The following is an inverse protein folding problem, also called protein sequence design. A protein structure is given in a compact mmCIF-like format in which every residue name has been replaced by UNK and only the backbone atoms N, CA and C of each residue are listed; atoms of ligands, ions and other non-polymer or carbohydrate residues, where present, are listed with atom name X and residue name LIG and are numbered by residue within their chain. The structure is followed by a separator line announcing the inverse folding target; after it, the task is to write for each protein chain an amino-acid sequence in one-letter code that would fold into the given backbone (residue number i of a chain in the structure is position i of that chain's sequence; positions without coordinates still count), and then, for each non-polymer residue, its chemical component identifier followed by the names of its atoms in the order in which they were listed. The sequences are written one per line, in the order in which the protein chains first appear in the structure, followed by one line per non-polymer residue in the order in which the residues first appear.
data_IF_791759741681
#
_entry.id   IF_791759741681
#
_cell.length_a   1.000
_cell.length_b   1.000
_cell.length_c   1.000
_cell.angle_alpha   90.00
_cell.angle_beta   90.00
_cell.angle_gamma   90.00
#
_symmetry.space_group_name_H-M   'P 1'
#
loop_
_entity.id
_entity.type
_entity.pdbx_description
1 polymer ?
#
# COMPACT_ATOMS: atom_id res chain seq x y z
N UNK A 1 -16.79 7.71 18.25
CA UNK A 1 -16.75 7.16 16.85
C UNK A 1 -16.28 5.90 16.21
N UNK A 2 -15.78 4.95 17.40
CA UNK A 2 -15.83 3.37 16.71
C UNK A 2 -17.20 2.92 16.34
N UNK A 3 -18.76 3.22 17.43
CA UNK A 3 -19.61 2.57 16.89
C UNK A 3 -20.18 2.81 15.24
N UNK A 4 -19.48 4.15 14.25
CA UNK A 4 -19.49 4.06 13.14
C UNK A 4 -18.74 3.05 12.20
N UNK A 5 -17.55 2.77 12.58
CA UNK A 5 -16.50 1.89 11.81
C UNK A 5 -17.35 0.46 12.18
N UNK A 6 -17.78 -0.15 13.10
CA UNK A 6 -18.68 -1.17 13.83
C UNK A 6 -19.90 -1.38 12.56
N UNK A 7 -20.72 -0.14 12.76
CA UNK A 7 -21.89 -0.79 12.04
C UNK A 7 -21.06 -0.38 10.51
N UNK A 8 -20.15 -0.04 10.01
CA UNK A 8 -19.62 -0.09 8.52
C UNK A 8 -19.42 -1.86 7.94
N UNK A 9 -18.88 -2.00 9.12
CA UNK A 9 -18.23 -3.37 9.05
C UNK A 9 -19.54 -4.64 8.76
N UNK A 10 -20.44 -4.33 9.67
CA UNK A 10 -21.32 -5.12 9.63
C UNK A 10 -21.93 -4.84 8.47
N UNK A 11 -22.16 -3.72 7.65
CA UNK A 11 -23.04 -3.81 6.57
C UNK A 11 -22.17 -4.59 5.40
N UNK A 12 -21.32 -4.01 5.32
CA UNK A 12 -20.21 -5.33 4.11
C UNK A 12 -20.41 -6.41 4.22
N UNK A 13 -20.36 -6.78 5.52
CA UNK A 13 -20.45 -8.57 5.64
C UNK A 13 -22.05 -9.32 5.17
N UNK A 14 -23.07 -8.50 5.46
CA UNK A 14 -24.47 -8.19 5.48
C UNK A 14 -24.65 -8.00 3.46
N UNK A 15 -23.40 -6.92 2.85
CA UNK A 15 -24.02 -7.03 1.66
C UNK A 15 -23.23 -8.13 0.54
N UNK A 16 -21.87 -8.64 1.70
CA UNK A 16 -21.41 -9.67 0.53
C UNK A 16 -22.34 -10.90 0.91
N UNK A 17 -23.00 -11.24 1.98
CA UNK A 17 -23.59 -12.34 2.04
C UNK A 17 -24.84 -12.68 0.84
N UNK A 18 -25.73 -11.22 0.90
CA UNK A 18 -26.84 -11.01 0.04
C UNK A 18 -26.38 -11.31 -1.30
N UNK A 19 -25.36 -11.01 -1.86
CA UNK A 19 -24.45 -11.42 -2.85
C UNK A 19 -24.57 -12.77 -3.29
N UNK A 20 -23.34 -12.77 -2.35
CA UNK A 20 -23.35 -14.89 -2.00
C UNK A 20 -24.75 -15.59 -2.75
N UNK A 21 -25.72 -15.30 -1.35
CA UNK A 21 -27.13 -15.73 -2.02
C UNK A 21 -27.63 -15.57 -3.19
N UNK A 22 -27.82 -14.22 -3.57
CA UNK A 22 -27.82 -13.84 -4.91
C UNK A 22 -27.41 -15.01 -6.45
N UNK A 23 -26.00 -14.99 -5.88
CA UNK A 23 -24.92 -15.70 -6.90
C UNK A 23 -25.89 -16.93 -7.21
N UNK A 24 -25.82 -17.81 -5.82
CA UNK A 24 -26.58 -18.70 -5.62
C UNK A 24 -27.84 -19.57 -6.10
N UNK A 25 -28.54 -18.32 -6.42
CA UNK A 25 -30.38 -18.20 -6.76
C UNK A 25 -30.03 -18.40 -8.40
N UNK A 26 -28.80 -17.40 -9.26
CA UNK A 26 -28.53 -17.29 -10.16
C UNK A 26 -28.32 -18.80 -10.76
N UNK A 27 -27.25 -19.54 -10.17
CA UNK A 27 -26.97 -20.73 -10.48
C UNK A 27 -27.45 -22.09 -10.61
N UNK A 28 -28.61 -21.71 -9.18
CA UNK A 28 -29.61 -22.93 -9.27
C UNK A 28 -31.06 -22.48 -10.22
N UNK A 29 -30.66 -21.35 -11.59
CA UNK A 29 -31.39 -21.55 -12.72
C UNK A 29 -32.76 -20.78 -12.12
N UNK A 30 -33.41 -20.48 -10.69
CA UNK A 30 -34.12 -19.68 -10.47
C UNK A 30 -34.67 -18.26 -10.68
N UNK A 31 -33.60 -17.55 -11.42
CA UNK A 31 -33.74 -16.34 -11.98
C UNK A 31 -32.82 -15.61 -12.78
N UNK A 32 -34.29 -15.71 -13.83
CA UNK A 32 -33.88 -15.71 -15.47
C UNK A 32 -33.65 -14.07 -15.22
N UNK A 33 -32.61 -13.47 -14.85
CA UNK A 33 -31.82 -11.83 -15.04
C UNK A 33 -31.48 -11.99 -16.36
N UNK A 34 -32.18 -10.67 -17.00
CA UNK A 34 -31.55 -10.14 -18.40
C UNK A 34 -30.55 -9.36 -17.81
N UNK A 35 -29.25 -9.64 -18.93
CA UNK A 35 -27.92 -9.59 -18.86
C UNK A 35 -27.92 -7.94 -18.34
N UNK A 36 -28.79 -7.25 -18.92
CA UNK A 36 -28.72 -5.51 -18.75
C UNK A 36 -29.00 -5.04 -16.82
N UNK A 37 -29.47 -6.14 -16.56
CA UNK A 37 -29.66 -6.04 -14.69
C UNK A 37 -28.96 -6.03 -14.51
N UNK A 38 -27.72 -7.44 -14.36
CA UNK A 38 -26.72 -7.76 -13.88
C UNK A 38 -25.73 -6.87 -13.85
N UNK A 39 -25.43 -5.89 -15.63
CA UNK A 39 -24.19 -4.83 -15.70
C UNK A 39 -24.82 -3.72 -15.00
N UNK A 40 -26.10 -3.62 -14.76
CA UNK A 40 -26.01 -2.36 -13.77
C UNK A 40 -25.92 -2.54 -12.29
N UNK A 41 -26.40 -3.75 -11.87
CA UNK A 41 -25.87 -3.95 -10.64
C UNK A 41 -24.44 -4.26 -10.08
N UNK A 42 -23.54 -4.22 -11.30
CA UNK A 42 -22.06 -4.31 -10.75
C UNK A 42 -21.69 -2.95 -11.27
N UNK A 43 -22.09 -2.15 -12.03
CA UNK A 43 -21.83 -0.53 -12.29
C UNK A 43 -22.07 0.02 -10.81
N UNK A 44 -23.29 -0.25 -10.15
CA UNK A 44 -23.62 0.67 -8.64
C UNK A 44 -22.77 -0.18 -7.81
N UNK A 45 -22.08 -0.95 -7.58
CA UNK A 45 -21.59 -1.90 -6.76
C UNK A 45 -20.00 -1.08 -7.09
N UNK A 46 -19.63 -1.33 -8.17
CA UNK A 46 -17.81 -0.83 -8.54
C UNK A 46 -17.48 1.17 -8.09
N UNK A 47 -19.11 1.91 -8.15
CA UNK A 47 -19.29 3.07 -8.02
C UNK A 47 -19.35 3.67 -6.69
N UNK A 48 -20.18 2.32 -5.72
CA UNK A 48 -20.24 2.36 -4.19
C UNK A 48 -18.54 2.22 -3.72
N UNK A 49 -18.00 1.31 -4.36
CA UNK A 49 -16.65 1.35 -3.76
C UNK A 49 -15.89 2.57 -4.26
N UNK A 50 -15.77 2.47 -5.52
CA UNK A 50 -15.38 3.90 -5.36
C UNK A 50 -15.17 5.29 -4.33
N UNK A 51 -16.75 5.49 -4.25
CA UNK A 51 -17.05 6.25 -3.00
C UNK A 51 -16.63 6.28 -1.85
N UNK A 52 -16.62 5.38 -1.36
CA UNK A 52 -16.05 4.37 0.11
C UNK A 52 -14.71 5.15 0.00
N UNK A 53 -14.15 4.43 -0.80
CA UNK A 53 -12.26 4.60 -0.68
C UNK A 53 -12.10 6.46 -0.92
N UNK A 54 -12.91 6.79 -2.23
CA UNK A 54 -12.57 8.32 -2.01
C UNK A 54 -12.94 9.52 -0.09
N UNK A 55 -14.47 8.73 0.48
CA UNK A 55 -14.62 9.40 1.84
C UNK A 55 -13.69 8.81 2.69
N UNK A 56 -12.80 7.87 2.80
CA UNK A 56 -12.07 7.01 3.46
C UNK A 56 -11.02 8.42 3.51
N UNK A 57 -9.94 8.77 2.25
CA UNK A 57 -9.83 9.58 1.84
C UNK A 57 -9.63 10.61 2.71
N UNK A 58 -10.93 11.20 2.45
CA UNK A 58 -11.48 12.72 2.48
C UNK A 58 -11.81 12.83 4.18
N UNK A 59 -11.81 11.81 5.00
CA UNK A 59 -12.31 12.07 6.10
C UNK A 59 -11.11 12.12 7.25
N UNK A 60 -9.97 12.05 7.15
CA UNK A 60 -8.62 11.75 7.83
C UNK A 60 -7.55 12.52 6.60
N UNK A 61 -7.64 13.94 6.53
CA UNK A 61 -7.02 14.73 6.04
C UNK A 61 -5.38 14.76 7.21
N UNK A 62 -5.67 14.35 8.39
CA UNK A 62 -4.18 14.90 9.49
C UNK A 62 -3.82 13.72 9.77
N UNK A 63 -3.86 12.34 8.44
CA UNK A 63 -3.64 11.11 9.21
C UNK A 63 -1.55 11.39 8.72
N UNK A 64 -1.30 11.92 8.63
CA UNK A 64 -0.17 11.65 8.30
C UNK A 64 0.64 12.66 8.73
N UNK A 65 0.29 14.03 9.30
CA UNK A 65 0.86 15.20 9.53
C UNK A 65 1.73 15.53 10.56
N UNK A 66 2.29 13.63 11.03
CA UNK A 66 3.40 14.19 11.98
C UNK A 66 4.36 12.92 11.94
N UNK A 67 5.20 13.49 11.19
CA UNK A 67 6.42 12.71 10.64
C UNK A 67 7.58 11.99 11.96
N UNK A 68 6.64 11.08 12.81
CA UNK A 68 7.22 9.91 13.11
C UNK A 68 7.98 8.81 12.78
N UNK A 69 7.97 8.59 11.61
CA UNK A 69 8.55 7.52 10.85
C UNK A 69 9.70 8.13 9.89
N UNK A 70 11.13 8.00 9.85
CA UNK A 70 12.49 8.34 9.32
C UNK A 70 12.36 6.80 8.68
N UNK A 71 12.82 7.17 7.33
CA UNK A 71 13.41 6.57 6.62
C UNK A 71 14.23 7.29 5.23
N UNK A 72 15.80 6.82 5.21
CA UNK A 72 16.87 7.41 4.67
C UNK A 72 16.97 6.12 3.43
N UNK A 73 16.42 6.77 2.04
CA UNK A 73 16.25 6.17 0.80
C UNK A 73 17.62 5.68 0.12
N UNK A 74 17.79 4.47 0.15
CA UNK A 74 19.19 4.07 -0.62
C UNK A 74 19.28 5.16 -1.90
N UNK A 75 20.37 5.50 -1.97
CA UNK A 75 21.01 6.48 -3.57
C UNK A 75 22.57 6.20 -4.01
N UNK A 76 22.92 5.46 -5.23
CA UNK A 76 21.74 4.74 -5.43
C UNK A 76 21.18 3.68 -5.84
N UNK A 77 20.57 3.27 -6.25
CA UNK A 77 19.42 2.26 -6.77
C UNK A 77 20.20 0.96 -7.36
N UNK A 78 20.94 0.17 -7.15
CA UNK A 78 21.61 -0.69 -8.57
C UNK A 78 21.13 -2.16 -8.50
N UNK A 79 20.68 -2.43 -10.09
CA UNK A 79 19.76 -3.34 -10.22
C UNK A 79 20.54 -5.00 -9.67
N UNK A 80 22.00 -5.24 -9.64
CA UNK A 80 22.85 -5.93 -9.67
C UNK A 80 23.57 -6.55 -7.64
N UNK A 81 22.41 -5.77 -6.95
CA UNK A 81 22.85 -6.00 -5.70
C UNK A 81 21.66 -5.71 -4.77
N UNK A 82 21.20 -6.52 -3.37
CA UNK A 82 20.39 -6.19 -2.27
C UNK A 82 20.68 -4.41 -1.44
N UNK A 83 19.67 -3.76 -1.79
CA UNK A 83 19.33 -3.12 -0.84
C UNK A 83 18.47 -3.18 0.62
N UNK A 84 19.35 -2.39 1.83
CA UNK A 84 18.21 -2.97 3.32
C UNK A 84 17.63 -1.06 2.58
N UNK A 85 15.94 -1.35 2.77
CA UNK A 85 15.08 -0.49 3.12
C UNK A 85 14.88 -0.85 4.97
N UNK A 86 15.45 0.63 5.48
CA UNK A 86 15.14 0.74 7.07
C UNK A 86 14.52 2.02 7.49
N UNK A 87 13.16 1.32 8.32
CA UNK A 87 12.46 2.45 8.64
C UNK A 87 12.78 2.63 10.01
N UNK A 88 13.02 3.58 10.96
CA UNK A 88 12.97 3.86 12.40
C UNK A 88 11.75 5.15 12.97
N UNK A 89 11.43 4.59 13.83
CA UNK A 89 10.14 5.47 14.40
C UNK A 89 10.85 4.92 15.94
N UNK A 90 10.11 6.31 16.38
CA UNK A 90 10.03 6.83 17.94
C UNK A 90 8.44 6.34 18.50
N UNK A 91 7.71 5.58 17.93
CA UNK A 91 6.35 5.45 18.53
C UNK A 91 6.61 4.02 19.44
N UNK A 92 6.52 3.88 20.20
CA UNK A 92 6.75 2.81 21.33
C UNK A 92 6.46 0.92 20.57
N UNK A 93 6.60 0.04 21.04
CA UNK A 93 6.40 -0.89 20.12
C UNK A 93 5.33 -1.55 20.76
N UNK A 94 4.88 -1.34 22.19
CA UNK A 94 3.70 -1.73 22.19
C UNK A 94 2.98 -0.84 22.42
N UNK A 95 2.63 0.05 21.36
CA UNK A 95 1.35 0.83 20.66
C UNK A 95 1.70 0.67 19.52
N UNK A 96 2.25 -0.65 18.91
CA UNK A 96 1.94 -0.72 17.43
C UNK A 96 1.49 -1.92 17.19
N UNK A 97 0.36 -2.05 16.15
CA UNK A 97 -0.63 -3.06 15.72
C UNK A 97 0.07 -3.68 14.82
N UNK A 98 0.29 -3.08 13.77
CA UNK A 98 1.09 -3.65 12.35
C UNK A 98 1.80 -2.67 11.98
N UNK A 99 2.82 -3.16 11.52
CA UNK A 99 3.81 -2.63 10.45
C UNK A 99 3.51 -3.04 9.06
N UNK A 100 3.61 -2.60 8.14
CA UNK A 100 3.74 -2.63 6.85
C UNK A 100 4.28 -2.46 5.76
N UNK A 101 5.19 -3.37 5.15
CA UNK A 101 5.88 -1.93 4.05
C UNK A 101 4.95 -2.71 2.37
N UNK A 102 4.64 -2.19 2.01
CA UNK A 102 3.94 -1.59 0.47
C UNK A 102 5.11 -1.41 -0.36
N UNK A 103 5.28 -2.57 -1.61
CA UNK A 103 6.24 -2.37 -2.32
C UNK A 103 5.38 -2.82 -3.61
N UNK A 104 6.17 -2.70 -4.64
CA UNK A 104 6.16 -3.07 -6.13
C UNK A 104 6.98 -2.38 -7.46
N UNK A 105 7.72 -3.65 -8.41
CA UNK A 105 8.12 -2.95 -9.17
C UNK A 105 7.32 -2.48 -10.64
N UNK A 106 7.70 -2.18 -11.40
CA UNK A 106 7.08 -1.44 -12.75
C UNK A 106 7.01 -3.08 -13.92
N UNK A 107 6.62 -4.46 -12.99
CA UNK A 107 6.29 -6.04 -13.73
C UNK A 107 5.59 -6.26 -12.61
N UNK A 108 4.96 -5.52 -11.60
CA UNK A 108 3.99 -6.33 -10.73
C UNK A 108 2.64 -4.65 -11.07
N UNK A 109 1.66 -5.20 -11.02
CA UNK A 109 0.08 -5.13 -11.16
C UNK A 109 0.13 -3.99 -10.01
N UNK A 110 -0.12 -4.86 -8.75
CA UNK A 110 -0.90 -4.17 -7.62
C UNK A 110 1.02 -4.00 -6.55
N UNK A 111 0.55 -3.32 -5.63
CA UNK A 111 1.51 -3.33 -4.28
C UNK A 111 1.40 -4.75 -3.63
N UNK A 112 2.77 -5.38 -3.65
CA UNK A 112 2.67 -6.73 -2.19
C UNK A 112 3.01 -5.91 -0.99
N UNK A 113 2.24 -6.34 0.46
CA UNK A 113 2.45 -6.48 1.04
C UNK A 113 3.43 -7.25 1.77
N UNK A 114 4.20 -6.73 3.01
CA UNK A 114 4.98 -7.11 3.49
C UNK A 114 5.10 -6.45 5.08
N UNK A 115 4.74 -7.83 5.77
CA UNK A 115 4.82 -7.64 7.19
C UNK A 115 5.88 -7.40 8.01
N UNK A 116 7.03 -6.29 8.98
CA UNK A 116 7.70 -6.24 9.36
C UNK A 116 7.70 -6.17 10.33
N UNK A 117 8.67 -6.92 10.95
CA UNK A 117 8.76 -6.64 12.68
C UNK A 117 10.13 -5.92 12.94
N UNK A 118 10.02 -5.44 14.24
CA UNK A 118 11.22 -4.42 14.48
C UNK A 118 11.83 -5.22 15.11
N UNK A 119 13.26 -4.91 15.08
CA UNK A 119 14.52 -5.29 15.65
C UNK A 119 15.54 -4.22 15.75
N UNK A 120 15.56 -4.35 17.19
CA UNK A 120 16.80 -3.13 17.65
C UNK A 120 16.48 -1.82 17.10
N UNK A 121 15.16 -1.36 17.11
CA UNK A 121 14.18 -0.17 17.08
C UNK A 121 14.18 0.02 15.70
N UNK A 122 14.79 -1.12 14.50
CA UNK A 122 14.90 -0.71 12.95
C UNK A 122 13.57 -1.57 12.53
N UNK A 123 12.88 -1.28 11.90
CA UNK A 123 12.02 -2.32 10.77
C UNK A 123 12.73 -2.21 9.45
N UNK A 124 13.03 -3.38 9.35
CA UNK A 124 14.12 -3.69 7.72
C UNK A 124 13.65 -4.47 6.73
N UNK A 125 13.37 -4.54 5.88
CA UNK A 125 12.99 -5.13 4.61
C UNK A 125 14.31 -5.11 3.48
N UNK A 126 15.09 -6.25 2.88
CA UNK A 126 15.73 -6.75 2.07
C UNK A 126 15.35 -7.13 0.84
N UNK A 127 15.19 -5.50 0.16
CA UNK A 127 15.04 -5.66 -1.66
C UNK A 127 15.81 -6.40 -2.18
N UNK A 128 15.33 -7.46 -2.41
CA UNK A 128 16.42 -7.96 -3.89
C UNK A 128 15.91 -8.17 -4.68
N UNK A 129 16.64 -7.27 -6.00
CA UNK A 129 16.25 -6.79 -7.63
C UNK A 129 16.22 -8.43 -8.05
N UNK A 130 17.11 -10.07 -7.44
CA UNK A 130 17.14 -11.06 -7.96
C UNK A 130 15.33 -11.43 -8.12
N UNK A 131 14.88 -11.81 -6.75
CA UNK A 131 13.84 -12.10 -6.31
C UNK A 131 12.36 -10.87 -6.59
N UNK A 132 12.79 -9.94 -6.63
CA UNK A 132 11.91 -9.06 -7.39
C UNK A 132 12.21 -7.91 -8.28
N UNK A 133 12.19 -8.53 -9.66
CA UNK A 133 13.25 -7.93 -10.73
C UNK A 133 12.31 -6.66 -11.07
N UNK A 134 12.83 -5.63 -11.99
CA UNK A 134 12.32 -4.71 -12.32
C UNK A 134 13.26 -3.46 -12.78
N UNK A 135 12.83 -2.53 -12.96
CA UNK A 135 13.66 -1.28 -13.85
C UNK A 135 13.27 -0.29 -13.09
N UNK A 136 12.27 -0.48 -12.33
CA UNK A 136 11.85 0.76 -11.37
C UNK A 136 11.03 0.01 -10.02
N UNK A 137 10.95 0.47 -8.95
CA UNK A 137 10.90 0.04 -7.61
C UNK A 137 9.89 1.67 -6.91
N UNK A 138 8.80 1.22 -6.81
CA UNK A 138 7.87 2.17 -5.98
C UNK A 138 7.38 1.61 -4.32
N UNK A 139 7.97 2.28 -3.33
CA UNK A 139 7.12 1.49 -1.80
C UNK A 139 6.92 2.99 -0.96
N UNK A 140 6.13 2.20 -0.08
CA UNK A 140 5.82 3.28 0.89
C UNK A 140 5.83 2.55 2.60
N UNK A 141 6.30 3.05 3.43
CA UNK A 141 5.58 2.39 4.68
C UNK A 141 4.91 2.74 5.89
N UNK A 142 4.14 1.78 6.39
CA UNK A 142 2.95 2.32 7.31
C UNK A 142 3.05 1.73 8.61
N UNK A 143 3.02 2.40 9.87
CA UNK A 143 2.88 1.77 11.28
C UNK A 143 1.14 1.71 11.55
N UNK A 144 0.64 1.06 11.72
CA UNK A 144 -0.81 0.78 12.28
C UNK A 144 -0.84 1.24 13.97
N UNK A 145 -1.46 1.82 14.91
CA UNK A 145 -1.72 1.81 16.35
C UNK A 145 -3.01 2.33 16.64
N UNK A 146 -3.31 2.23 17.87
CA UNK A 146 -4.76 2.12 18.13
C UNK A 146 -5.66 3.43 17.87
N UNK A 147 -4.50 4.67 17.93
CA UNK A 147 -4.66 5.81 17.74
C UNK A 147 -5.18 6.19 16.15
N UNK A 148 -3.96 6.22 15.70
CA UNK A 148 -3.61 6.47 13.64
C UNK A 148 -3.00 5.66 13.38
N UNK A 149 -2.64 5.77 12.36
CA UNK A 149 -2.19 5.35 11.09
C UNK A 149 -0.70 6.54 10.96
N UNK A 150 0.44 5.79 10.97
CA UNK A 150 1.48 6.69 10.29
C UNK A 150 2.09 5.93 8.97
N UNK A 151 2.43 6.53 8.21
CA UNK A 151 2.88 6.52 7.02
C UNK A 151 4.47 7.32 6.44
N UNK A 152 5.17 6.63 5.50
CA UNK A 152 6.35 7.41 5.07
C UNK A 152 6.52 7.16 3.29
N UNK A 153 7.16 7.78 2.36
CA UNK A 153 7.43 9.01 2.65
C UNK A 153 6.28 9.49 2.43
N UNK A 154 5.79 11.22 3.52
CA UNK A 154 4.79 12.11 3.21
C UNK A 154 5.07 13.26 2.34
N UNK A 155 4.30 13.77 1.83
CA UNK A 155 4.91 15.05 1.03
C UNK A 155 4.50 16.44 1.40
N UNK A 156 4.52 17.13 0.91
CA UNK A 156 4.25 18.81 1.45
C UNK A 156 3.09 19.22 2.27
N UNK A 157 1.71 18.55 1.59
CA UNK A 157 0.54 18.49 1.55
C UNK A 157 0.13 17.54 2.99
N UNK A 158 1.43 16.77 3.32
CA UNK A 158 1.26 15.74 4.42
C UNK A 158 0.38 14.37 4.29
N UNK A 159 0.36 14.26 2.91
CA UNK A 159 -0.49 12.85 1.85
C UNK A 159 1.04 11.47 2.05
N UNK A 160 0.37 10.44 1.78
CA UNK A 160 1.21 9.69 1.98
C UNK A 160 1.98 9.74 0.14
N UNK A 161 3.20 9.81 -0.25
CA UNK A 161 4.07 9.61 -1.45
C UNK A 161 4.80 8.57 -1.29
N UNK A 162 4.59 7.37 -2.78
CA UNK A 162 5.20 6.63 -2.20
C UNK A 162 6.74 6.81 -3.09
N UNK A 163 7.78 6.34 -2.47
CA UNK A 163 9.31 6.48 -2.58
C UNK A 163 9.12 5.93 -4.48
N UNK A 164 9.50 6.33 -5.19
CA UNK A 164 9.49 6.33 -6.83
C UNK A 164 11.21 6.18 -7.58
N UNK A 165 12.00 5.59 -7.27
CA UNK A 165 13.44 4.49 -8.28
C UNK A 165 13.71 4.09 -8.82
N UNK A 166 14.81 4.40 -9.94
CA UNK A 166 15.08 3.86 -11.08
C UNK A 166 16.36 2.75 -10.60
N UNK A 167 16.10 1.15 -10.71
CA UNK A 167 17.05 0.59 -10.75
C UNK A 167 18.58 0.95 -11.57
N UNK A 168 19.58 1.01 -11.22
CA UNK A 168 20.44 1.80 -12.23
C UNK A 168 21.45 0.89 -12.65
N UNK A 169 21.81 0.28 -13.74
CA UNK A 169 23.34 -0.60 -13.33
C UNK A 169 24.36 0.45 -13.15
N UNK A 170 25.17 -0.10 -12.85
CA UNK A 170 26.46 -0.43 -11.90
C UNK A 170 27.67 0.12 -12.87
N UNK A 171 27.39 -0.61 -13.99
CA UNK A 171 28.74 0.00 -14.70
C UNK A 171 28.14 1.35 -15.60
N UNK A 172 27.33 1.04 -16.19
CA UNK A 172 26.46 2.91 -16.25
C UNK A 172 27.15 3.95 -15.66
N UNK A 173 26.23 3.62 -14.19
CA UNK A 173 26.76 4.30 -13.65
C UNK A 173 27.96 5.08 -13.04
N UNK A 174 29.31 3.80 -12.81
CA UNK A 174 30.38 4.16 -12.81
C UNK A 174 31.13 5.01 -14.14
N UNK A 175 30.70 4.83 -15.45
CA UNK A 175 30.87 5.46 -16.16
C UNK A 175 30.45 6.74 -16.52
N UNK A 176 29.71 6.96 -16.12
CA UNK A 176 29.31 8.10 -16.39
C UNK A 176 29.40 9.24 -15.06
N UNK A 177 29.81 8.68 -14.10
CA UNK A 177 30.94 9.42 -12.94
C UNK A 177 32.28 9.51 -13.33
N UNK A 178 32.87 9.35 -14.33
CA UNK A 178 34.22 8.98 -14.51
C UNK A 178 34.43 10.27 -16.23
N UNK A 179 33.49 10.44 -16.44
CA UNK A 179 33.35 11.50 -17.63
C UNK A 179 32.98 12.79 -16.95
N UNK A 180 32.29 12.64 -15.64
CA UNK A 180 31.93 14.27 -15.26
C UNK A 180 32.91 14.34 -14.05
N UNK A 181 34.15 13.67 -14.30
CA UNK A 181 35.11 13.82 -13.05
C UNK A 181 36.16 14.28 -14.25
N UNK A 182 36.34 14.71 -15.39
CA UNK A 182 37.24 14.24 -16.15
C UNK A 182 37.21 16.60 -16.91
#
# INVERSE_FOLDING_TARGET
MEKKLFNNQKLLIKVVFYFNMFISKIESGQLKIKLKNYLLVLFIHVTLFSQIEKQVRDQNPGLFKNQKLYHSIPNPFFKSRSHNLDFITDIPQDSVLAATLFFKTNLMEYYQEFPLNRERGIYRFVYNPKSYPGSRLQYYFVIETKEKVHGTPIDDNGELSPVDKLLIDPVEYFKQKERLNK
#
